data_IF_930178973621
#
_entry.id   IF_930178973621
#
_cell.length_a   1.000
_cell.length_b   1.000
_cell.length_c   1.000
_cell.angle_alpha   90.00
_cell.angle_beta   90.00
_cell.angle_gamma   90.00
#
_symmetry.space_group_name_H-M   'P 1'
#
loop_
_entity.id
_entity.type
_entity.pdbx_description
1 polymer ?
#
# COMPACT_ATOMS: atom_id res chain seq x y z
N UNK A 1 -20.83 7.47 -49.40
CA UNK A 1 -19.20 7.22 -48.79
C UNK A 1 -18.14 8.22 -48.98
N UNK A 2 -18.36 8.76 -50.58
CA UNK A 2 -17.16 9.74 -51.63
C UNK A 2 -17.98 10.88 -51.12
N UNK A 3 -19.10 11.55 -51.25
CA UNK A 3 -19.32 12.72 -51.17
C UNK A 3 -19.90 13.03 -48.92
N UNK A 4 -19.48 12.08 -48.53
CA UNK A 4 -19.70 12.30 -47.27
C UNK A 4 -18.17 12.51 -46.21
N UNK A 5 -17.26 11.75 -46.63
CA UNK A 5 -15.79 12.21 -46.66
C UNK A 5 -15.10 13.63 -47.39
N UNK A 6 -16.18 14.24 -48.69
CA UNK A 6 -15.67 14.97 -49.21
C UNK A 6 -16.02 16.26 -48.51
N UNK A 7 -17.35 16.30 -47.41
CA UNK A 7 -17.66 16.77 -46.55
C UNK A 7 -17.07 16.98 -45.65
N UNK A 8 -16.98 15.83 -44.99
CA UNK A 8 -15.74 15.80 -44.01
C UNK A 8 -14.43 16.71 -43.56
N UNK A 9 -13.96 16.24 -44.98
CA UNK A 9 -12.43 17.16 -45.08
C UNK A 9 -12.73 18.36 -45.48
N UNK A 10 -13.55 18.80 -45.90
CA UNK A 10 -13.93 20.58 -46.40
C UNK A 10 -14.20 20.93 -44.46
N UNK A 11 -14.71 20.74 -43.84
CA UNK A 11 -15.07 20.91 -42.48
C UNK A 11 -14.01 21.43 -41.46
N UNK A 12 -13.09 19.96 -42.27
CA UNK A 12 -11.60 20.07 -41.31
C UNK A 12 -10.92 21.26 -41.68
N UNK A 13 -10.97 21.77 -42.95
CA UNK A 13 -9.78 22.75 -43.19
C UNK A 13 -10.64 23.64 -43.04
N UNK A 14 -12.18 24.18 -42.59
CA UNK A 14 -12.74 25.79 -42.38
C UNK A 14 -12.23 25.58 -40.73
N UNK A 15 -11.83 24.56 -39.68
CA UNK A 15 -11.46 25.23 -38.54
C UNK A 15 -10.27 24.31 -37.76
N UNK A 16 -8.73 25.11 -38.62
CA UNK A 16 -7.54 24.26 -38.71
C UNK A 16 -7.07 24.37 -37.19
N UNK A 17 -7.61 25.19 -36.44
CA UNK A 17 -6.93 24.79 -34.95
C UNK A 17 -7.85 24.40 -33.90
N UNK A 18 -9.16 24.06 -34.58
CA UNK A 18 -10.17 22.93 -33.89
C UNK A 18 -9.26 21.46 -33.74
N UNK A 19 -9.23 21.04 -35.21
CA UNK A 19 -8.43 19.80 -35.58
C UNK A 19 -7.33 19.58 -35.34
N UNK A 20 -6.42 20.74 -35.18
CA UNK A 20 -5.05 20.41 -34.69
C UNK A 20 -4.90 20.59 -32.87
N UNK A 21 -6.20 20.66 -32.33
CA UNK A 21 -6.56 20.76 -30.41
C UNK A 21 -6.60 18.98 -30.63
N UNK A 22 -8.02 18.40 -31.36
CA UNK A 22 -8.57 17.26 -31.47
C UNK A 22 -6.90 15.96 -31.70
N UNK A 23 -6.70 16.94 -32.99
CA UNK A 23 -5.43 15.84 -33.25
C UNK A 23 -4.25 15.72 -31.98
N UNK A 24 -4.11 16.62 -31.53
CA UNK A 24 -3.19 16.60 -30.18
C UNK A 24 -3.92 15.81 -28.92
N UNK A 25 -5.26 15.56 -29.03
CA UNK A 25 -5.63 15.39 -27.70
C UNK A 25 -5.12 13.44 -28.06
N UNK A 26 -5.61 13.40 -29.37
CA UNK A 26 -5.69 11.73 -29.35
C UNK A 26 -3.73 11.20 -29.70
N UNK A 27 -3.22 12.50 -30.26
CA UNK A 27 -2.02 11.93 -30.00
C UNK A 27 -1.33 11.72 -28.43
N UNK A 28 -1.80 12.81 -27.66
CA UNK A 28 -1.81 12.62 -26.11
C UNK A 28 -2.01 11.74 -25.52
N UNK A 29 -3.42 11.17 -25.94
CA UNK A 29 -3.85 9.67 -25.37
C UNK A 29 -3.44 8.83 -25.53
N UNK A 30 -2.85 8.39 -26.68
CA UNK A 30 -2.43 7.01 -27.64
C UNK A 30 -0.67 7.44 -26.96
N UNK A 31 -0.36 8.16 -26.58
CA UNK A 31 1.50 8.27 -26.19
C UNK A 31 1.40 7.80 -24.41
N UNK A 32 0.05 8.26 -23.95
CA UNK A 32 -0.14 8.14 -22.35
C UNK A 32 -0.15 6.64 -22.16
N UNK A 33 -1.00 5.92 -22.99
CA UNK A 33 -1.24 4.63 -23.28
C UNK A 33 -0.47 3.71 -23.64
N UNK A 34 0.30 4.02 -24.60
CA UNK A 34 1.84 3.48 -25.09
C UNK A 34 3.06 3.65 -23.91
N UNK A 35 3.19 4.61 -23.22
CA UNK A 35 4.08 4.74 -21.85
C UNK A 35 3.37 3.75 -20.96
N UNK A 36 2.04 3.56 -20.58
CA UNK A 36 1.50 3.15 -19.63
C UNK A 36 2.11 1.42 -19.87
N UNK A 37 1.72 1.21 -20.95
CA UNK A 37 2.30 -0.49 -21.76
C UNK A 37 3.06 -0.68 -21.66
N UNK A 38 4.10 0.31 -22.13
CA UNK A 38 5.79 0.10 -21.45
C UNK A 38 6.04 0.29 -20.46
N UNK A 39 5.69 0.29 -19.18
CA UNK A 39 6.11 0.76 -17.84
C UNK A 39 5.46 -0.68 -17.31
N UNK A 40 4.34 -1.01 -17.23
CA UNK A 40 3.63 -2.02 -17.17
C UNK A 40 4.58 -3.24 -16.98
N UNK A 41 4.90 -3.52 -18.36
CA UNK A 41 5.42 -4.49 -19.10
C UNK A 41 6.91 -4.82 -18.43
N UNK A 42 7.26 -3.21 -18.68
CA UNK A 42 8.93 -3.10 -18.17
C UNK A 42 9.12 -3.60 -16.49
N UNK A 43 7.89 -2.89 -15.70
CA UNK A 43 7.98 -3.29 -14.06
C UNK A 43 7.54 -4.79 -14.09
N UNK A 44 6.62 -5.72 -14.61
CA UNK A 44 6.83 -7.35 -14.64
C UNK A 44 8.09 -7.74 -14.86
N UNK A 45 8.45 -7.43 -16.24
CA UNK A 45 9.67 -8.68 -16.46
C UNK A 45 10.63 -7.78 -15.91
N UNK A 46 10.81 -6.74 -14.98
CA UNK A 46 12.08 -6.38 -14.20
C UNK A 46 12.23 -7.18 -13.38
N UNK A 47 10.76 -7.23 -12.54
CA UNK A 47 10.71 -8.30 -11.19
C UNK A 47 11.00 -8.79 -11.43
N UNK A 48 10.40 -10.01 -12.62
CA UNK A 48 11.07 -11.17 -13.14
C UNK A 48 12.62 -11.91 -12.65
N UNK A 49 13.19 -10.83 -13.54
CA UNK A 49 14.65 -10.50 -13.82
C UNK A 49 15.36 -10.48 -12.35
N UNK A 50 14.84 -9.41 -11.58
CA UNK A 50 15.69 -9.42 -10.32
C UNK A 50 15.38 -10.07 -9.68
N UNK A 51 14.54 -10.65 -9.50
CA UNK A 51 14.08 -11.95 -8.52
C UNK A 51 14.89 -12.83 -8.78
N UNK A 52 14.79 -13.52 -10.17
CA UNK A 52 16.33 -14.23 -10.44
C UNK A 52 17.25 -14.11 -10.39
N UNK A 53 17.89 -12.36 -10.54
CA UNK A 53 19.15 -12.67 -10.40
C UNK A 53 19.62 -12.50 -8.91
N UNK A 54 18.75 -11.75 -7.98
CA UNK A 54 18.73 -11.66 -6.28
C UNK A 54 18.52 -13.39 -5.96
N UNK A 55 18.09 -14.28 -6.77
CA UNK A 55 17.88 -15.83 -6.29
C UNK A 55 16.82 -15.65 -5.22
N UNK A 56 15.91 -14.73 -5.32
CA UNK A 56 14.96 -14.11 -4.33
C UNK A 56 14.20 -15.71 -3.43
N UNK A 57 13.86 -15.64 -2.25
CA UNK A 57 12.88 -17.03 -1.75
C UNK A 57 11.81 -16.88 -2.19
N UNK A 58 11.28 -18.25 -2.34
CA UNK A 58 9.78 -18.66 -2.52
C UNK A 58 8.96 -18.04 -1.50
N UNK A 59 9.59 -18.02 0.25
CA UNK A 59 8.61 -17.66 0.97
C UNK A 59 9.43 -17.06 1.82
N UNK A 60 9.14 -16.03 2.26
CA UNK A 60 9.73 -14.78 3.70
C UNK A 60 9.00 -14.77 4.36
N UNK A 61 9.58 -15.42 6.17
CA UNK A 61 8.82 -15.42 6.95
C UNK A 61 9.47 -14.43 7.67
N UNK A 62 8.69 -13.44 8.27
CA UNK A 62 8.91 -12.65 9.30
C UNK A 62 8.40 -12.75 10.59
N UNK A 63 8.98 -12.80 11.49
CA UNK A 63 8.33 -13.05 13.06
C UNK A 63 9.11 -12.66 14.32
N UNK A 64 8.42 -12.42 15.67
CA UNK A 64 9.73 -12.02 16.33
C UNK A 64 11.12 -12.14 16.62
N UNK A 65 11.32 -11.69 17.55
CA UNK A 65 13.24 -11.89 17.52
C UNK A 65 13.36 -13.29 18.71
N UNK A 66 13.78 -14.32 17.86
CA UNK A 66 13.71 -15.80 18.45
C UNK A 66 14.90 -16.24 18.13
N UNK A 67 15.58 -17.37 19.25
CA UNK A 67 16.52 -18.17 19.07
C UNK A 67 17.00 -18.64 17.45
N UNK A 68 17.70 -18.65 16.95
CA UNK A 68 18.10 -19.19 15.63
C UNK A 68 17.84 -20.93 15.92
N UNK A 69 18.45 -21.42 16.76
CA UNK A 69 18.41 -22.90 16.67
C UNK A 69 16.82 -23.39 16.97
N UNK A 70 15.76 -22.62 17.85
CA UNK A 70 14.29 -22.99 17.58
C UNK A 70 13.85 -23.03 16.72
N UNK A 71 14.28 -21.83 15.61
CA UNK A 71 13.40 -22.12 14.26
C UNK A 71 14.12 -22.66 13.78
N UNK A 72 15.12 -22.84 13.18
CA UNK A 72 16.10 -24.01 12.52
C UNK A 72 15.49 -25.38 13.17
N UNK A 73 15.26 -25.69 13.68
CA UNK A 73 14.53 -27.24 14.02
C UNK A 73 13.20 -26.85 13.86
N UNK A 74 12.48 -26.08 14.00
CA UNK A 74 10.69 -26.04 12.94
C UNK A 74 11.18 -25.83 11.61
N UNK A 75 11.72 -24.92 11.06
CA UNK A 75 11.89 -24.85 9.50
C UNK A 75 12.42 -26.11 8.74
N UNK A 76 13.71 -26.81 9.70
CA UNK A 76 14.18 -27.99 9.00
C UNK A 76 12.80 -29.35 8.92
N UNK A 77 12.23 -29.20 9.78
CA UNK A 77 10.64 -29.96 10.07
C UNK A 77 9.79 -30.15 8.30
N UNK A 78 9.90 -28.62 7.45
CA UNK A 78 8.85 -28.50 6.74
C UNK A 78 9.47 -29.11 5.23
N UNK A 79 8.16 -29.83 4.65
CA UNK A 79 8.35 -30.52 3.51
C UNK A 79 8.58 -29.37 2.20
N UNK A 80 9.22 -30.09 1.25
CA UNK A 80 9.58 -29.38 -0.05
C UNK A 80 10.43 -28.04 0.58
N UNK A 81 10.60 -27.90 1.20
CA UNK A 81 12.60 -27.24 1.71
C UNK A 81 13.57 -27.42 1.09
N UNK A 82 14.05 -26.51 0.07
CA UNK A 82 15.40 -27.21 -0.82
C UNK A 82 16.64 -26.57 0.38
N UNK A 83 16.33 -25.03 0.83
CA UNK A 83 17.02 -24.03 0.93
C UNK A 83 16.54 -23.31 2.38
N UNK A 84 17.40 -22.84 3.40
CA UNK A 84 16.89 -21.68 4.28
C UNK A 84 18.21 -20.95 4.50
N UNK A 85 17.66 -19.62 4.80
CA UNK A 85 18.62 -18.62 5.47
C UNK A 85 18.18 -17.61 6.49
N UNK A 86 18.33 -17.29 7.64
CA UNK A 86 17.93 -16.45 8.55
C UNK A 86 18.69 -15.25 8.81
N UNK A 87 18.02 -14.18 8.78
CA UNK A 87 18.15 -12.90 9.20
C UNK A 87 17.80 -12.13 10.29
N UNK A 88 18.31 -11.41 10.92
CA UNK A 88 18.02 -9.64 12.45
C UNK A 88 17.54 -9.02 11.44
N UNK A 89 16.56 -8.35 11.12
CA UNK A 89 15.93 -7.12 10.79
C UNK A 89 15.86 -6.18 12.04
N UNK A 90 16.55 -4.72 12.12
CA UNK A 90 15.87 -4.03 13.32
C UNK A 90 15.77 -2.60 12.11
N UNK A 91 14.58 -2.85 12.60
CA UNK A 91 14.01 -1.20 11.77
C UNK A 91 14.46 -0.29 12.85
N UNK A 92 13.98 1.29 12.19
CA UNK A 92 13.91 2.70 12.78
C UNK A 92 15.20 2.84 13.62
N UNK A 93 16.37 2.73 12.64
CA UNK A 93 17.74 2.63 12.48
C UNK A 93 17.72 4.25 12.39
N UNK A 94 18.47 4.89 12.84
CA UNK A 94 18.94 6.48 12.18
C UNK A 94 19.96 5.84 11.77
N UNK A 95 20.11 6.40 10.02
CA UNK A 95 21.73 6.07 9.09
C UNK A 95 21.91 7.35 8.80
N UNK A 96 22.97 7.45 8.46
CA UNK A 96 24.02 8.75 8.09
C UNK A 96 24.97 8.92 6.65
N UNK A 97 24.92 9.01 5.95
CA UNK A 97 25.93 9.14 5.02
C UNK A 97 26.40 10.49 3.70
N UNK A 98 27.01 10.59 3.37
CA UNK A 98 27.37 11.68 2.28
C UNK A 98 26.35 13.14 2.66
N UNK A 99 26.08 13.55 3.95
CA UNK A 99 25.37 14.62 3.98
C UNK A 99 24.03 14.41 4.20
N UNK A 100 23.22 13.08 4.78
CA UNK A 100 21.98 12.75 4.40
C UNK A 100 21.78 11.89 5.84
N UNK A 101 20.88 12.10 5.81
CA UNK A 101 20.34 11.35 7.18
C UNK A 101 18.62 10.46 6.76
N UNK A 102 18.95 9.62 7.57
CA UNK A 102 17.01 9.17 7.65
C UNK A 102 16.55 8.36 9.10
N UNK A 103 15.92 8.92 9.64
CA UNK A 103 15.66 7.95 11.08
C UNK A 103 14.76 6.49 10.52
N UNK A 104 14.59 6.13 9.65
CA UNK A 104 13.84 5.26 8.91
C UNK A 104 14.93 4.24 8.52
N UNK A 105 15.75 3.78 8.91
CA UNK A 105 16.67 2.84 8.31
C UNK A 105 16.64 1.58 8.92
N UNK A 106 17.01 0.49 7.59
CA UNK A 106 16.47 -0.61 8.35
C UNK A 106 17.85 -1.10 8.28
N UNK A 107 18.23 -2.26 9.12
CA UNK A 107 19.74 -3.05 8.95
C UNK A 107 19.15 -4.69 9.02
N UNK A 108 19.65 -5.33 8.18
CA UNK A 108 20.01 -6.32 7.61
C UNK A 108 21.05 -7.26 8.19
N UNK A 109 21.30 -7.96 9.47
CA UNK A 109 22.30 -9.05 9.55
C UNK A 109 21.89 -10.07 9.23
N UNK A 110 22.85 -10.37 7.79
CA UNK A 110 22.48 -11.63 6.84
C UNK A 110 23.41 -12.94 7.28
N UNK A 111 23.30 -14.12 7.04
CA UNK A 111 24.11 -14.95 7.58
C UNK A 111 23.74 -16.41 6.10
N UNK A 112 25.15 -17.07 5.98
CA UNK A 112 24.62 -18.11 4.97
C UNK A 112 25.16 -17.26 3.52
N UNK A 113 25.04 -18.33 2.80
CA UNK A 113 25.61 -17.88 1.07
C UNK A 113 24.10 -17.35 0.48
N UNK A 114 22.87 -18.21 0.24
CA UNK A 114 21.68 -17.34 -0.60
C UNK A 114 21.50 -16.03 0.27
N UNK A 115 21.64 -14.98 0.05
CA UNK A 115 20.68 -13.84 0.65
C UNK A 115 19.73 -13.06 -0.11
N UNK A 116 18.85 -13.48 -0.95
CA UNK A 116 17.51 -13.20 -1.50
C UNK A 116 18.09 -11.49 -1.95
N UNK A 117 18.98 -10.81 -2.57
CA UNK A 117 19.25 -9.75 -3.21
C UNK A 117 20.10 -10.30 -3.72
N UNK A 118 20.87 -9.41 -4.90
CA UNK A 118 21.73 -9.11 -5.92
C UNK A 118 23.02 -8.11 -5.79
N UNK A 119 24.42 -8.62 -6.03
CA UNK A 119 25.19 -7.70 -6.12
C UNK A 119 25.22 -7.21 -7.47
N UNK A 120 24.78 -5.29 -7.63
CA UNK A 120 25.18 -4.90 -8.48
C UNK A 120 26.79 -4.54 -8.89
N UNK A 121 27.48 -3.90 -7.79
CA UNK A 121 28.24 -3.03 -7.93
C UNK A 121 29.36 -4.08 -6.45
N UNK A 122 30.41 -3.41 -6.76
CA UNK A 122 31.38 -4.30 -5.21
C UNK A 122 31.29 -5.82 -5.37
N UNK A 123 31.48 -5.83 -3.63
CA UNK A 123 31.49 -7.19 -3.42
C UNK A 123 30.26 -7.30 -2.37
N UNK A 124 29.87 -8.60 -2.18
CA UNK A 124 29.16 -9.27 -0.98
C UNK A 124 29.78 -8.84 0.29
N UNK A 125 29.12 -8.52 1.77
CA UNK A 125 29.55 -9.01 2.93
C UNK A 125 29.87 -10.61 3.10
N UNK A 126 31.11 -10.70 3.69
CA UNK A 126 31.48 -12.01 4.15
C UNK A 126 31.93 -12.50 5.72
N UNK A 127 31.16 -13.74 6.44
CA UNK A 127 31.31 -13.91 7.29
C UNK A 127 32.59 -12.79 8.81
N UNK A 128 33.31 -12.72 7.82
CA UNK A 128 34.88 -11.94 9.03
C UNK A 128 34.14 -10.51 8.59
N UNK A 129 33.27 -9.59 7.84
CA UNK A 129 33.26 -8.44 7.41
C UNK A 129 32.90 -7.80 8.11
N UNK A 130 33.45 -7.21 9.16
CA UNK A 130 32.99 -6.47 10.26
C UNK A 130 32.93 -5.37 10.43
N UNK A 131 33.54 -4.71 9.29
CA UNK A 131 33.24 -3.02 8.67
C UNK A 131 32.81 -2.94 7.52
N UNK A 132 32.12 -4.28 6.99
CA UNK A 132 31.51 -3.66 5.06
C UNK A 132 30.44 -3.77 5.51
N UNK A 133 29.76 -3.59 5.01
CA UNK A 133 27.61 -2.96 4.46
C UNK A 133 27.34 -2.97 2.87
N UNK A 134 26.86 -3.78 2.37
CA UNK A 134 26.27 -3.50 1.28
C UNK A 134 24.62 -2.57 1.27
N UNK A 135 24.68 -1.55 0.40
CA UNK A 135 23.67 -0.79 0.33
C UNK A 135 22.51 -1.14 -1.22
N UNK A 136 21.05 -0.81 -0.54
CA UNK A 136 20.65 -1.04 -1.50
C UNK A 136 20.53 0.36 -2.69
N UNK A 137 20.37 -0.09 -3.62
CA UNK A 137 20.39 0.88 -5.21
C UNK A 137 19.89 2.09 -5.34
N UNK A 138 18.66 2.14 -4.67
CA UNK A 138 17.53 3.29 -4.74
C UNK A 138 18.38 4.20 -3.69
N UNK A 139 18.49 3.54 -2.37
CA UNK A 139 19.91 4.18 -1.65
C UNK A 139 20.85 5.28 -1.77
N UNK A 140 21.99 4.07 -2.48
CA UNK A 140 22.88 4.93 -3.67
C UNK A 140 22.92 5.91 -4.26
N UNK A 141 21.99 5.46 -4.80
CA UNK A 141 21.65 6.28 -5.69
C UNK A 141 21.02 7.76 -5.95
N UNK A 142 19.97 7.59 -4.60
CA UNK A 142 19.15 9.16 -3.98
C UNK A 142 20.85 9.75 -2.88
N UNK A 143 20.99 8.98 -2.57
CA UNK A 143 22.46 9.51 -1.49
C UNK A 143 23.78 9.86 -1.89
N UNK A 144 23.82 9.72 -3.11
CA UNK A 144 25.16 9.64 -4.17
C UNK A 144 26.12 8.82 -3.61
N UNK A 145 25.88 7.42 -3.28
CA UNK A 145 26.90 7.09 -2.19
C UNK A 145 27.61 6.28 -3.69
N UNK A 146 28.69 5.61 -3.48
CA UNK A 146 29.87 4.93 -3.58
C UNK A 146 30.23 3.72 -3.14
N UNK A 147 31.00 2.48 -3.49
CA UNK A 147 31.43 1.59 -3.31
C UNK A 147 32.93 2.31 -2.87
N UNK A 148 33.50 1.93 -1.20
CA UNK A 148 34.52 2.97 -0.61
C UNK A 148 33.81 3.85 -0.20
N UNK A 149 32.82 4.50 -0.23
CA UNK A 149 32.05 5.51 1.09
C UNK A 149 31.54 4.96 2.39
N UNK A 150 31.14 5.74 3.05
CA UNK A 150 30.87 4.90 4.68
C UNK A 150 29.55 5.70 4.96
N UNK A 151 28.76 4.61 5.49
CA UNK A 151 27.33 4.62 5.82
C UNK A 151 27.47 4.47 7.62
N UNK A 152 27.03 5.49 8.39
CA UNK A 152 26.53 5.35 9.85
C UNK A 152 25.66 4.97 10.16
N UNK A 153 25.01 4.28 11.19
CA UNK A 153 24.02 3.90 12.17
C UNK A 153 24.48 4.31 13.67
N UNK A 154 23.36 5.03 13.99
CA UNK A 154 23.43 5.60 15.26
C UNK A 154 24.78 6.60 15.49
N UNK A 155 25.48 6.86 16.90
CA UNK A 155 26.75 7.56 16.87
C UNK A 155 28.11 6.33 17.01
N UNK A 156 27.88 4.94 17.02
CA UNK A 156 28.59 4.25 17.03
C UNK A 156 29.49 3.41 15.93
N UNK A 157 28.18 2.61 15.55
CA UNK A 157 28.77 2.24 13.98
C UNK A 157 28.66 2.78 12.69
N UNK A 158 29.66 2.22 12.22
CA UNK A 158 30.27 2.96 10.58
C UNK A 158 30.81 1.29 9.88
N UNK A 159 29.89 1.40 8.34
CA UNK A 159 30.44 0.24 8.00
C UNK A 159 31.08 1.34 6.37
N UNK A 160 32.09 0.64 6.06
CA UNK A 160 32.58 0.42 4.90
C UNK A 160 31.34 0.18 3.41
N UNK A 161 30.94 0.79 2.84
CA UNK A 161 29.94 0.16 1.70
C UNK A 161 30.61 -0.73 0.39
N UNK A 162 31.03 -2.09 1.07
CA UNK A 162 31.94 -3.18 0.19
C UNK A 162 30.88 -3.24 -0.98
N UNK A 163 30.06 -3.01 -1.35
CA UNK A 163 28.64 -3.61 -2.64
C UNK A 163 27.72 -2.58 -2.44
N UNK A 164 26.63 -2.69 -3.62
CA UNK A 164 25.82 -1.90 -3.90
C UNK A 164 24.67 -3.33 -4.47
N UNK A 165 23.71 -3.45 -3.73
CA UNK A 165 23.08 -4.49 -4.27
C UNK A 165 21.30 -4.20 -4.40
N UNK A 166 20.56 -4.97 -4.83
CA UNK A 166 18.80 -4.80 -5.22
C UNK A 166 18.28 -5.55 -4.80
N UNK A 167 17.54 -5.80 -3.60
CA UNK A 167 16.38 -6.65 -3.03
C UNK A 167 15.28 -6.17 -3.49
N UNK A 168 14.71 -7.84 -4.09
CA UNK A 168 13.52 -7.27 -4.67
C UNK A 168 11.98 -7.48 -3.97
N UNK A 169 11.88 -7.72 -2.93
CA UNK A 169 11.20 -7.87 -2.10
C UNK A 169 10.23 -7.09 -1.46
N UNK A 170 10.76 -5.51 -1.94
CA UNK A 170 10.57 -4.19 -1.77
C UNK A 170 10.18 -3.19 -3.14
N UNK A 171 9.82 -2.21 -3.22
CA UNK A 171 9.70 -1.07 -4.23
C UNK A 171 10.71 -0.42 -4.16
N UNK A 172 11.57 -0.14 -4.52
CA UNK A 172 13.56 0.57 -4.36
C UNK A 172 13.02 2.19 -3.62
N UNK A 173 13.87 2.36 -2.94
CA UNK A 173 13.79 3.70 -2.39
C UNK A 173 13.89 4.95 -3.43
N UNK A 174 13.07 6.17 -3.28
CA UNK A 174 12.43 6.61 -1.90
C UNK A 174 11.00 6.16 -2.21
N UNK A 175 10.60 4.87 -2.90
CA UNK A 175 9.21 5.05 -3.08
C UNK A 175 8.90 4.06 -1.97
N UNK A 176 9.58 3.10 -1.05
CA UNK A 176 9.62 2.66 0.39
C UNK A 176 10.63 3.60 1.31
N UNK A 177 10.02 4.22 1.89
CA UNK A 177 10.66 5.42 2.69
C UNK A 177 12.03 4.86 4.02
N UNK A 178 11.72 3.45 3.87
CA UNK A 178 12.46 2.99 4.04
C UNK A 178 14.01 2.51 3.47
N UNK A 179 15.35 2.86 4.54
CA UNK A 179 16.90 2.75 3.80
C UNK A 179 17.12 1.61 4.29
N UNK A 180 17.71 0.61 3.28
CA UNK A 180 18.05 -1.26 3.81
C UNK A 180 19.63 -0.76 3.43
N UNK A 181 20.40 -1.14 4.44
CA UNK A 181 21.69 -2.13 4.55
C UNK A 181 21.75 -3.70 5.11
N UNK A 182 22.72 -4.47 3.88
CA UNK A 182 22.72 -5.53 4.45
C UNK A 182 24.41 -5.72 5.80
N UNK A 183 24.51 -6.00 6.77
CA UNK A 183 25.73 -6.56 7.28
C UNK A 183 25.55 -7.66 8.05
N UNK A 184 27.53 -8.22 8.34
CA UNK A 184 27.86 -9.36 8.31
C UNK A 184 27.00 -9.98 9.87
N UNK A 185 26.27 -10.33 9.60
CA UNK A 185 25.68 -10.95 11.44
C UNK A 185 27.15 -12.10 12.19
N UNK A 186 27.48 -12.40 11.19
CA UNK A 186 28.58 -13.53 12.46
C UNK A 186 29.76 -12.27 12.61
N UNK A 187 30.39 -11.24 12.09
CA UNK A 187 31.04 -10.53 12.22
C UNK A 187 30.76 -9.67 13.50
N UNK A 188 29.31 -9.40 13.54
CA UNK A 188 28.57 -8.58 14.90
C UNK A 188 28.61 -9.36 16.04
N UNK A 189 28.42 -11.01 15.65
CA UNK A 189 28.75 -11.18 17.05
C UNK A 189 29.55 -11.41 17.52
N UNK A 190 31.00 -12.04 16.82
CA UNK A 190 32.16 -12.10 17.13
C UNK A 190 32.57 -10.57 17.94
N UNK A 191 32.57 -9.60 17.21
CA UNK A 191 32.74 -8.43 17.66
C UNK A 191 32.48 -7.76 19.01
N UNK A 192 30.94 -8.22 19.39
CA UNK A 192 30.21 -7.87 20.33
C UNK A 192 29.95 -8.67 21.10
N UNK A 193 30.64 -10.20 21.24
CA UNK A 193 30.54 -11.02 22.47
C UNK A 193 28.92 -11.41 22.20
N UNK A 194 28.08 -11.50 21.54
CA UNK A 194 26.81 -12.04 21.66
C UNK A 194 26.10 -12.82 20.48
N UNK A 195 25.11 -13.24 20.75
CA UNK A 195 24.18 -14.20 19.59
C UNK A 195 22.86 -13.09 19.33
N UNK A 196 23.08 -13.00 17.85
CA UNK A 196 21.76 -11.96 17.50
C UNK A 196 20.97 -13.23 17.32
N UNK A 197 19.54 -12.61 17.95
CA UNK A 197 18.45 -13.01 17.35
C UNK A 197 18.06 -13.35 16.16
N UNK A 198 17.17 -14.12 15.47
CA UNK A 198 16.48 -14.01 14.65
C UNK A 198 14.94 -13.84 14.27
N UNK A 199 14.95 -12.85 12.96
CA UNK A 199 13.59 -12.56 13.27
C UNK A 199 12.79 -12.58 11.60
N UNK A 200 13.58 -13.29 10.53
CA UNK A 200 13.27 -13.20 9.47
C UNK A 200 13.58 -14.86 8.74
N UNK A 201 13.18 -15.50 7.98
CA UNK A 201 13.30 -16.88 7.60
C UNK A 201 13.52 -16.89 6.30
N UNK A 202 13.88 -16.79 5.03
CA UNK A 202 14.16 -16.88 3.60
C UNK A 202 14.26 -18.30 3.43
N UNK A 203 13.26 -18.98 2.57
CA UNK A 203 13.02 -20.12 2.39
C UNK A 203 12.88 -20.13 0.81
N UNK A 204 13.93 -21.66 0.10
CA UNK A 204 13.85 -21.97 -1.06
C UNK A 204 12.77 -22.89 -0.85
N UNK A 205 11.98 -23.44 -2.34
CA UNK A 205 11.18 -24.56 -2.22
C UNK A 205 11.73 -25.59 -2.76
N UNK A 206 11.64 -26.60 -2.98
CA UNK A 206 12.18 -27.64 -4.09
C UNK A 206 11.27 -27.81 -4.97
N UNK A 207 10.34 -27.71 -5.22
CA UNK A 207 8.99 -27.44 -6.08
C UNK A 207 8.39 -26.02 -5.77
N UNK A 208 8.74 -25.17 -6.67
CA UNK A 208 7.85 -23.70 -6.19
C UNK A 208 6.58 -23.63 -6.55
N UNK A 209 5.78 -25.33 -7.74
CA UNK A 209 4.76 -24.71 -7.83
C UNK A 209 3.70 -25.55 -7.13
N UNK A 210 4.68 -25.68 -5.53
CA UNK A 210 4.23 -26.48 -4.28
C UNK A 210 4.24 -25.50 -3.30
N UNK A 211 4.54 -24.51 -3.36
CA UNK A 211 4.32 -23.11 -2.60
C UNK A 211 3.26 -23.20 -1.38
N UNK A 212 2.23 -23.38 -1.88
CA UNK A 212 1.17 -23.56 -1.09
C UNK A 212 1.50 -24.74 -0.01
N UNK A 213 1.71 -25.99 -0.25
CA UNK A 213 1.81 -27.17 0.85
C UNK A 213 3.07 -26.40 1.70
N UNK A 214 4.03 -25.60 1.20
CA UNK A 214 5.11 -25.76 1.88
C UNK A 214 4.17 -24.60 3.27
N UNK A 215 3.50 -23.49 2.93
CA UNK A 215 2.79 -22.77 3.17
C UNK A 215 1.98 -23.05 4.64
N UNK A 216 1.24 -24.61 4.09
CA UNK A 216 0.23 -24.64 4.87
C UNK A 216 1.12 -25.43 6.14
N UNK A 217 1.66 -26.33 5.88
CA UNK A 217 2.44 -27.02 7.14
C UNK A 217 3.68 -26.06 7.76
N UNK A 218 4.17 -24.58 7.34
CA UNK A 218 4.67 -23.75 7.87
C UNK A 218 3.56 -23.04 8.52
N UNK A 219 2.32 -22.78 8.60
CA UNK A 219 1.58 -22.46 9.72
C UNK A 219 1.19 -23.28 10.48
N UNK A 220 1.35 -24.85 10.13
CA UNK A 220 0.75 -25.55 11.11
C UNK A 220 2.19 -26.18 12.36
N UNK A 221 3.65 -25.70 12.05
CA UNK A 221 4.63 -26.04 12.75
C UNK A 221 4.90 -24.70 13.14
N UNK A 222 4.48 -23.55 12.62
CA UNK A 222 5.01 -22.28 13.26
C UNK A 222 4.01 -21.67 15.08
N UNK A 223 3.46 -23.12 15.58
CA UNK A 223 2.63 -22.96 16.93
C UNK A 223 4.28 -22.20 17.98
N UNK A 224 3.63 -21.23 18.15
CA UNK A 224 4.78 -20.41 19.35
C UNK A 224 5.74 -19.36 19.03
N UNK A 225 5.79 -19.15 17.46
CA UNK A 225 6.47 -17.43 16.81
C UNK A 225 5.31 -16.34 17.19
N UNK A 226 5.79 -15.48 17.81
CA UNK A 226 4.94 -14.57 17.62
C UNK A 226 4.91 -13.67 16.08
N UNK A 227 4.02 -12.65 16.32
CA UNK A 227 4.39 -11.95 14.94
C UNK A 227 4.34 -12.51 13.15
N UNK A 228 4.47 -13.90 13.18
CA UNK A 228 4.39 -14.61 11.92
C UNK A 228 3.70 -14.22 10.81
N UNK A 229 4.28 -13.43 9.90
CA UNK A 229 4.12 -13.22 8.67
C UNK A 229 4.62 -13.83 7.48
N UNK A 230 4.03 -14.51 6.51
CA UNK A 230 4.32 -15.44 5.07
C UNK A 230 3.84 -14.08 3.96
N UNK A 231 5.30 -14.11 3.54
CA UNK A 231 5.39 -13.21 2.27
C UNK A 231 5.92 -14.34 0.85
N UNK A 232 4.87 -14.71 -0.18
CA UNK A 232 5.21 -15.47 -1.28
C UNK A 232 6.22 -14.30 -1.89
N UNK A 233 7.16 -15.04 -2.99
CA UNK A 233 7.67 -14.42 -4.33
C UNK A 233 6.25 -14.06 -5.11
N UNK A 234 5.01 -14.40 -5.15
CA UNK A 234 3.99 -14.60 -6.37
C UNK A 234 3.44 -13.03 -5.10
N UNK A 235 3.26 -12.74 -3.94
CA UNK A 235 2.58 -11.76 -2.83
C UNK A 235 3.58 -10.55 -3.55
N UNK A 236 4.61 -10.80 -3.31
CA UNK A 236 5.60 -9.88 -3.45
C UNK A 236 5.25 -9.46 -4.94
N UNK A 237 4.82 -10.48 -6.24
CA UNK A 237 4.87 -9.58 -7.43
C UNK A 237 3.52 -9.12 -7.64
N UNK A 238 2.72 -9.31 -6.99
CA UNK A 238 1.49 -8.74 -6.72
C UNK A 238 1.09 -7.49 -6.29
N UNK A 239 2.05 -7.24 -5.14
CA UNK A 239 2.68 -6.24 -4.50
C UNK A 239 2.85 -4.81 -5.16
N UNK A 240 3.77 -5.22 -6.14
CA UNK A 240 4.82 -4.58 -7.28
C UNK A 240 4.02 -4.06 -8.20
N UNK A 241 3.16 -4.85 -8.42
CA UNK A 241 2.16 -4.97 -9.83
C UNK A 241 1.20 -4.46 -9.33
N UNK A 242 0.49 -4.12 -8.13
CA UNK A 242 -0.60 -3.48 -7.77
C UNK A 242 0.10 -1.63 -7.56
N UNK A 243 0.97 -1.40 -6.91
CA UNK A 243 1.42 -0.60 -6.92
C UNK A 243 1.20 0.09 -8.25
N UNK A 244 1.83 -0.16 -9.09
CA UNK A 244 2.16 -0.41 -10.63
C UNK A 244 1.35 0.20 -11.75
N UNK A 245 0.08 -0.92 -11.06
CA UNK A 245 -1.51 -0.76 -11.33
C UNK A 245 -2.24 0.33 -11.27
N UNK A 246 -2.25 0.96 -9.85
CA UNK A 246 -2.64 1.81 -9.88
C UNK A 246 -2.32 3.42 -10.55
N UNK A 247 -1.25 3.35 -10.67
CA UNK A 247 -0.60 4.57 -11.58
C UNK A 247 -0.99 4.40 -12.96
N UNK A 248 -1.11 3.25 -13.43
CA UNK A 248 -1.34 2.73 -14.78
C UNK A 248 -2.89 3.58 -15.00
N UNK A 249 -3.64 2.80 -13.83
CA UNK A 249 -5.15 3.33 -13.60
C UNK A 249 -5.43 4.90 -13.83
N UNK A 250 -4.48 5.03 -13.26
CA UNK A 250 -4.54 6.91 -13.03
C UNK A 250 -4.25 7.61 -14.38
N UNK A 251 -3.05 6.80 -14.73
CA UNK A 251 -2.91 7.57 -16.08
C UNK A 251 -3.90 7.07 -17.21
N UNK A 252 -4.21 6.24 -17.07
CA UNK A 252 -5.33 5.80 -18.13
C UNK A 252 -6.81 6.74 -18.10
N UNK A 253 -7.32 7.16 -16.66
CA UNK A 253 -8.39 7.71 -16.16
C UNK A 253 -8.12 9.12 -16.46
N UNK A 254 -7.54 9.65 -16.03
CA UNK A 254 -6.64 11.23 -16.47
C UNK A 254 -6.32 10.96 -18.03
N UNK A 255 -6.26 10.52 -18.96
CA UNK A 255 -6.27 10.48 -20.42
C UNK A 255 -7.66 10.43 -21.14
N UNK A 256 -8.55 9.50 -19.99
CA UNK A 256 -10.12 9.60 -20.47
C UNK A 256 -10.61 10.64 -20.17
N UNK A 257 -10.17 11.51 -19.28
CA UNK A 257 -10.53 12.38 -19.03
C UNK A 257 -10.23 13.57 -19.59
N UNK A 258 -8.82 13.79 -20.04
CA UNK A 258 -8.87 14.64 -20.88
C UNK A 258 -9.10 14.60 -22.44
N UNK A 259 -9.61 13.45 -22.90
CA UNK A 259 -10.56 13.04 -23.97
C UNK A 259 -11.40 13.00 -24.04
N UNK A 260 -12.17 13.14 -23.27
CA UNK A 260 -13.75 13.98 -22.91
C UNK A 260 -13.73 15.06 -22.79
N UNK A 261 -13.17 15.67 -22.11
CA UNK A 261 -12.73 17.53 -21.97
C UNK A 261 -12.56 17.69 -23.51
N UNK A 262 -11.40 17.04 -23.94
CA UNK A 262 -11.57 17.62 -25.35
C UNK A 262 -12.33 17.45 -26.72
N UNK A 263 -13.33 16.76 -26.14
CA UNK A 263 -14.40 16.05 -27.32
C UNK A 263 -15.69 16.72 -27.22
N UNK A 264 -15.69 17.52 -25.30
CA UNK A 264 -17.01 18.48 -25.24
C UNK A 264 -16.04 19.81 -25.58
N UNK A 265 -14.99 20.35 -25.37
CA UNK A 265 -14.95 21.29 -26.19
C UNK A 265 -14.79 21.18 -28.24
N UNK A 266 -14.69 20.23 -28.48
CA UNK A 266 -15.21 19.99 -29.71
C UNK A 266 -16.31 20.03 -30.06
N UNK A 267 -17.57 19.47 -29.21
CA UNK A 267 -18.86 19.35 -29.84
C UNK A 267 -19.33 20.62 -29.49
N UNK A 268 -19.15 21.47 -28.96
CA UNK A 268 -19.36 23.04 -28.36
C UNK A 268 -19.24 23.82 -28.93
N UNK A 269 -17.63 23.70 -29.65
CA UNK A 269 -17.29 24.17 -31.07
C UNK A 269 -17.98 24.20 -31.98
N UNK A 270 -18.61 23.00 -32.20
CA UNK A 270 -19.65 22.44 -33.56
C UNK A 270 -20.52 22.86 -33.55
N UNK A 271 -21.06 23.55 -32.57
CA UNK A 271 -22.57 23.95 -32.21
C UNK A 271 -22.94 25.29 -31.94
N UNK A 272 -21.63 26.26 -32.29
CA UNK A 272 -21.39 27.77 -32.13
C UNK A 272 -22.11 27.98 -30.55
N UNK A 273 -22.06 27.57 -29.77
CA UNK A 273 -22.57 27.71 -28.49
C UNK A 273 -20.77 28.26 -27.82
N UNK A 274 -21.14 29.76 -27.43
CA UNK A 274 -20.34 30.24 -26.52
C UNK A 274 -20.03 29.49 -25.53
N UNK A 275 -18.85 28.82 -24.72
CA UNK A 275 -18.26 28.12 -24.13
C UNK A 275 -18.94 28.54 -22.49
N UNK A 276 -19.32 28.05 -21.82
CA UNK A 276 -19.69 27.92 -20.59
C UNK A 276 -19.53 26.30 -19.77
N UNK A 277 -18.43 25.64 -19.70
CA UNK A 277 -18.08 24.11 -19.27
C UNK A 277 -17.27 23.62 -18.23
N UNK A 278 -16.41 24.78 -18.34
CA UNK A 278 -15.35 24.43 -17.59
C UNK A 278 -15.05 24.41 -16.27
N UNK A 279 -16.70 25.05 -15.45
CA UNK A 279 -16.87 25.04 -14.06
C UNK A 279 -17.52 23.44 -13.15
N UNK A 280 -17.96 22.92 -13.76
CA UNK A 280 -18.82 21.95 -13.09
C UNK A 280 -18.19 20.70 -12.00
N UNK A 281 -16.79 20.69 -13.11
CA UNK A 281 -16.32 19.73 -12.41
C UNK A 281 -15.13 19.75 -11.10
N UNK A 282 -14.65 20.93 -11.23
CA UNK A 282 -14.08 21.42 -9.99
C UNK A 282 -15.31 21.17 -8.37
N UNK A 283 -16.27 22.16 -9.04
CA UNK A 283 -17.48 22.27 -8.34
C UNK A 283 -18.27 20.93 -7.35
N UNK A 284 -18.07 19.94 -8.39
CA UNK A 284 -18.37 18.97 -7.91
C UNK A 284 -17.63 18.02 -6.34
N UNK A 285 -16.26 17.92 -6.80
CA UNK A 285 -15.35 17.41 -5.72
C UNK A 285 -15.53 18.68 -4.20
N UNK A 286 -15.59 20.13 -4.67
CA UNK A 286 -15.30 20.93 -3.78
C UNK A 286 -16.81 20.87 -2.98
N UNK A 287 -17.53 20.78 -3.94
CA UNK A 287 -19.14 20.60 -3.11
C UNK A 287 -19.63 19.30 -2.56
N UNK A 288 -18.55 18.24 -2.82
CA UNK A 288 -19.04 17.21 -1.84
C UNK A 288 -18.02 17.24 -0.92
N UNK A 289 -16.55 17.82 -1.15
CA UNK A 289 -15.91 18.20 -0.01
C UNK A 289 -16.16 19.09 1.30
N UNK A 290 -17.38 19.75 0.41
CA UNK A 290 -17.72 21.12 1.51
C UNK A 290 -19.16 20.30 1.80
N UNK A 291 -19.71 19.37 1.43
CA UNK A 291 -21.20 19.45 2.31
C UNK A 291 -20.66 17.86 3.38
N UNK A 292 -19.55 16.98 2.67
CA UNK A 292 -19.01 16.18 3.86
C UNK A 292 -18.26 16.06 5.18
N UNK A 293 -18.65 18.01 5.54
CA UNK A 293 -17.10 18.76 6.81
C UNK A 293 -16.14 17.38 6.74
N UNK A 294 -15.01 17.37 5.26
CA UNK A 294 -14.01 16.79 5.37
C UNK A 294 -12.96 16.79 6.18
N UNK A 295 -12.35 16.14 6.82
CA UNK A 295 -10.93 16.62 7.68
C UNK A 295 -10.22 17.47 7.14
N UNK A 296 -9.50 18.26 7.30
CA UNK A 296 -8.64 18.72 6.55
C UNK A 296 -7.33 17.77 6.71
N UNK A 297 -6.93 17.13 7.46
CA UNK A 297 -5.76 16.53 7.78
C UNK A 297 -6.57 14.54 8.15
N UNK A 298 -6.51 13.86 7.46
CA UNK A 298 -6.25 12.42 7.91
C UNK A 298 -4.81 11.74 8.68
N UNK A 299 -5.23 11.39 9.59
CA UNK A 299 -4.15 10.93 9.98
C UNK A 299 -4.02 9.10 10.76
N UNK A 300 -3.85 7.96 10.28
CA UNK A 300 -3.66 6.58 10.82
C UNK A 300 -2.71 6.28 11.64
N UNK A 301 -2.74 5.31 12.50
CA UNK A 301 -2.03 4.76 13.26
C UNK A 301 -1.29 4.22 13.57
N UNK A 302 -0.85 3.08 14.19
CA UNK A 302 -1.24 1.89 14.75
C UNK A 302 -1.70 1.48 15.77
N UNK A 303 -1.97 0.19 16.03
CA UNK A 303 -2.72 -0.48 17.38
C UNK A 303 -1.87 0.14 18.62
N UNK A 304 -3.17 1.71 18.86
CA UNK A 304 -1.60 2.26 20.20
C UNK A 304 -3.27 2.81 21.16
N UNK A 305 -2.65 2.91 22.21
CA UNK A 305 -3.93 3.10 23.30
C UNK A 305 -3.97 4.97 22.98
N UNK A 306 -5.82 5.14 23.03
CA UNK A 306 -6.24 6.51 22.11
C UNK A 306 -5.85 7.19 23.48
N UNK A 307 -5.50 7.31 24.27
CA UNK A 307 -5.29 8.27 25.94
C UNK A 307 -3.53 8.70 24.86
N UNK A 308 -2.76 7.87 24.27
CA UNK A 308 -1.39 8.58 23.67
C UNK A 308 -1.64 9.57 22.33
N UNK A 309 -2.61 9.13 21.90
CA UNK A 309 -2.72 9.22 20.33
C UNK A 309 -3.39 10.53 20.60
N UNK A 310 -4.53 10.71 21.43
CA UNK A 310 -5.15 11.55 21.80
C UNK A 310 -3.83 12.86 22.37
N UNK A 311 -2.63 12.41 23.62
CA UNK A 311 -2.27 13.30 23.89
C UNK A 311 -0.77 13.69 22.71
N UNK A 312 -0.64 13.08 21.63
CA UNK A 312 0.08 13.54 20.48
C UNK A 312 -0.52 14.50 19.48
N UNK A 313 -2.02 13.87 19.07
CA UNK A 313 -2.99 14.58 18.18
C UNK A 313 -3.24 16.24 18.59
N UNK A 314 -3.48 15.69 20.39
CA UNK A 314 -3.92 17.33 21.18
C UNK A 314 -1.96 18.19 20.89
N UNK A 315 -1.46 18.16 21.07
CA UNK A 315 0.02 18.81 20.67
C UNK A 315 0.04 19.48 19.65
N UNK A 316 -0.70 19.23 18.39
CA UNK A 316 -0.29 19.26 17.33
C UNK A 316 -1.12 21.33 17.27
N UNK A 317 -0.49 21.92 16.49
CA UNK A 317 -0.21 23.46 16.26
C UNK A 317 -1.37 23.55 15.76
N UNK A 318 -2.84 24.51 15.80
CA UNK A 318 -3.78 24.82 14.76
C UNK A 318 -4.78 23.77 14.41
N UNK A 319 -5.03 22.97 15.84
CA UNK A 319 -5.98 21.63 15.28
C UNK A 319 -7.32 22.46 15.36
N UNK A 320 -8.03 22.63 15.13
CA UNK A 320 -9.61 23.49 16.01
C UNK A 320 -10.73 22.09 16.60
N UNK A 321 -10.08 21.11 15.60
CA UNK A 321 -11.08 19.57 16.19
C UNK A 321 -10.32 18.62 15.61
N UNK A 322 -10.95 17.44 16.40
CA UNK A 322 -10.21 16.35 16.00
C UNK A 322 -11.28 15.24 16.23
N UNK A 323 -11.60 14.15 15.36
CA UNK A 323 -12.37 12.77 15.48
C UNK A 323 -11.45 11.59 15.65
N UNK A 324 -11.66 11.08 16.67
CA UNK A 324 -11.27 9.68 16.60
C UNK A 324 -12.15 8.58 15.78
N UNK A 325 -11.73 7.52 14.91
CA UNK A 325 -11.90 6.14 14.44
C UNK A 325 -11.21 5.08 14.63
N UNK A 326 -12.05 4.24 14.72
CA UNK A 326 -11.47 3.04 14.99
C UNK A 326 -12.06 2.39 13.29
N UNK A 327 -10.58 1.50 12.67
CA UNK A 327 -11.15 0.79 11.64
C UNK A 327 -10.09 -0.45 11.29
N UNK A 328 -11.62 -1.52 11.02
CA UNK A 328 -11.17 -3.04 11.09
C UNK A 328 -11.09 -3.35 9.63
N UNK A 329 -10.25 -4.27 9.34
CA UNK A 329 -10.37 -4.63 7.94
C UNK A 329 -10.27 -6.30 7.68
N UNK A 330 -10.79 -6.69 6.48
CA UNK A 330 -11.18 -8.31 6.52
C UNK A 330 -12.17 -8.65 7.43
N UNK A 331 -13.32 -7.50 7.64
CA UNK A 331 -14.77 -8.36 8.39
C UNK A 331 -15.33 -9.08 7.37
N UNK A 332 -16.42 -9.72 7.69
CA UNK A 332 -17.36 -10.44 7.00
C UNK A 332 -18.38 -9.56 6.83
N UNK A 333 -18.77 -8.98 5.65
CA UNK A 333 -20.06 -8.59 5.51
C UNK A 333 -20.86 -9.42 4.65
N UNK A 334 -22.43 -9.52 5.10
CA UNK A 334 -23.51 -10.21 4.26
C UNK A 334 -24.43 -9.29 4.51
N UNK A 335 -25.48 -8.99 2.92
CA UNK A 335 -26.76 -8.69 2.64
C UNK A 335 -27.10 -8.84 1.80
N UNK A 336 -28.58 -9.07 1.11
CA UNK A 336 -28.98 -8.90 0.03
C UNK A 336 -28.62 -10.24 -0.62
N UNK A 337 -28.04 -11.38 0.28
CA UNK A 337 -27.53 -12.60 -0.46
C UNK A 337 -25.99 -12.61 -0.88
N UNK A 338 -25.44 -11.31 -1.02
CA UNK A 338 -24.13 -10.96 -1.41
C UNK A 338 -23.46 -11.28 -0.08
N UNK A 339 -22.22 -11.37 -0.38
CA UNK A 339 -20.77 -11.44 1.05
C UNK A 339 -19.51 -11.32 0.22
N UNK A 340 -19.00 -10.85 1.60
CA UNK A 340 -17.89 -10.57 1.10
C UNK A 340 -16.48 -10.68 2.77
N UNK A 341 -15.47 -10.89 2.34
CA UNK A 341 -14.57 -11.51 3.36
C UNK A 341 -13.94 -10.10 3.34
N UNK A 342 -14.04 -8.72 2.49
CA UNK A 342 -12.81 -7.89 2.36
C UNK A 342 -13.63 -6.72 2.54
N UNK A 343 -14.65 -7.05 3.69
CA UNK A 343 -15.30 -5.42 4.81
C UNK A 343 -14.47 -5.00 5.33
N UNK A 344 -14.48 -3.43 5.54
CA UNK A 344 -14.22 -3.06 6.63
C UNK A 344 -15.17 -1.92 7.40
N UNK A 345 -15.22 -2.00 8.87
CA UNK A 345 -15.60 -1.52 9.78
C UNK A 345 -14.88 -0.35 9.91
N UNK A 346 -15.89 1.13 10.32
CA UNK A 346 -15.45 2.00 11.05
C UNK A 346 -16.23 2.26 12.21
N UNK A 347 -15.72 2.40 13.47
CA UNK A 347 -16.72 2.36 14.72
C UNK A 347 -16.42 4.07 15.03
N UNK A 348 -17.41 4.86 14.42
CA UNK A 348 -17.13 6.03 14.64
C UNK A 348 -17.63 7.21 16.78
N UNK A 349 -17.02 7.71 16.33
CA UNK A 349 -17.62 8.58 18.21
C UNK A 349 -17.66 10.02 17.27
N UNK A 350 -18.13 11.00 17.87
CA UNK A 350 -18.41 12.04 18.04
C UNK A 350 -19.38 12.67 17.05
N UNK A 351 -18.80 14.03 16.48
CA UNK A 351 -20.08 14.77 15.63
C UNK A 351 -19.83 14.70 14.25
N UNK A 352 -18.02 14.69 14.07
CA UNK A 352 -17.89 14.78 12.53
C UNK A 352 -17.00 13.58 12.47
N UNK A 353 -17.43 12.69 10.96
CA UNK A 353 -17.15 11.26 11.18
C UNK A 353 -16.36 10.66 9.84
N UNK A 354 -16.00 12.63 8.97
CA UNK A 354 -15.13 11.79 8.16
C UNK A 354 -16.35 11.37 6.61
N UNK A 355 -17.50 11.53 6.45
CA UNK A 355 -18.65 10.91 5.35
C UNK A 355 -20.05 12.02 5.53
N UNK A 356 -19.91 11.87 4.27
CA UNK A 356 -21.56 13.11 4.14
C UNK A 356 -22.72 11.85 4.31
N UNK A 357 -23.79 11.94 4.88
CA UNK A 357 -25.11 11.22 4.77
C UNK A 357 -25.64 11.77 3.04
N UNK A 358 -26.02 10.79 2.32
CA UNK A 358 -26.77 11.25 1.19
C UNK A 358 -28.22 10.53 1.31
N UNK A 359 -28.38 9.46 2.09
CA UNK A 359 -29.72 8.75 2.33
C UNK A 359 -30.26 8.96 4.25
N UNK A 360 -31.12 8.85 4.47
CA UNK A 360 -31.16 8.34 5.90
C UNK A 360 -31.03 9.17 6.95
N UNK A 361 -30.24 8.67 7.87
CA UNK A 361 -29.49 9.37 8.86
C UNK A 361 -28.50 8.49 9.08
N UNK A 362 -27.54 9.87 10.25
CA UNK A 362 -26.13 9.53 10.77
C UNK A 362 -26.70 8.32 12.16
N UNK A 363 -26.00 7.35 12.23
CA UNK A 363 -25.88 6.84 13.31
C UNK A 363 -25.47 7.40 14.96
N UNK A 364 -26.07 7.49 15.63
CA UNK A 364 -25.57 8.28 16.85
C UNK A 364 -25.21 6.89 18.25
N UNK A 365 -24.92 7.31 18.94
CA UNK A 365 -24.48 6.86 20.23
C UNK A 365 -25.87 6.08 21.02
N UNK A 366 -26.73 6.48 20.38
CA UNK A 366 -28.16 5.96 20.65
C UNK A 366 -28.83 4.95 19.55
N UNK A 367 -27.92 4.41 18.74
CA UNK A 367 -28.33 3.56 17.81
C UNK A 367 -27.60 1.90 17.77
N UNK A 368 -27.05 1.73 18.44
CA UNK A 368 -26.32 0.29 18.95
C UNK A 368 -26.31 -0.72 17.60
N UNK A 369 -28.05 -0.79 17.15
CA UNK A 369 -27.90 -1.72 16.29
C UNK A 369 -27.81 -1.26 14.77
N UNK A 370 -27.60 0.49 14.50
CA UNK A 370 -27.43 1.28 13.48
C UNK A 370 -25.70 0.87 12.84
N UNK A 371 -26.13 0.99 11.33
CA UNK A 371 -24.98 1.38 10.55
C UNK A 371 -25.17 2.38 9.10
N UNK A 372 -24.34 3.07 8.98
CA UNK A 372 -24.06 3.98 7.90
C UNK A 372 -23.30 2.97 6.15
N UNK A 373 -24.15 2.57 5.46
CA UNK A 373 -23.38 1.74 4.34
C UNK A 373 -22.96 3.55 3.30
N UNK A 374 -21.39 2.47 2.78
CA UNK A 374 -21.10 3.34 1.69
C UNK A 374 -22.02 3.35 0.21
N UNK A 375 -22.14 4.30 -0.02
CA UNK A 375 -23.21 4.31 -1.75
C UNK A 375 -22.51 3.45 -2.42
N UNK A 376 -21.31 3.18 -2.87
CA UNK A 376 -21.06 2.51 -3.69
C UNK A 376 -21.61 0.83 -3.32
N UNK A 377 -20.88 0.23 -2.35
CA UNK A 377 -22.06 -0.84 -1.30
C UNK A 377 -23.23 -1.53 -1.60
N UNK A 378 -24.10 0.28 -1.04
CA UNK A 378 -25.81 -0.15 -1.41
C UNK A 378 -26.06 -0.13 -2.83
N UNK A 379 -25.39 0.64 -3.87
CA UNK A 379 -25.74 0.33 -4.84
C UNK A 379 -25.19 -0.89 -5.60
N UNK A 380 -24.39 -1.56 -5.16
CA UNK A 380 -23.85 -2.94 -5.85
C UNK A 380 -24.91 -4.35 -5.44
N UNK A 381 -25.23 -3.92 -4.24
CA UNK A 381 -25.67 -4.75 -3.36
C UNK A 381 -27.18 -4.53 -3.16
N UNK A 382 -27.44 -3.62 -4.00
CA UNK A 382 -29.01 -2.90 -3.31
C UNK A 382 -30.15 -2.93 -2.35
N UNK A 383 -28.88 -1.85 -1.55
CA UNK A 383 -29.31 -1.74 -0.11
C UNK A 383 -30.48 -0.23 0.01
N UNK A 384 -31.18 -0.15 0.59
CA UNK A 384 -31.87 0.81 0.89
C UNK A 384 -32.02 1.17 2.37
N UNK A 385 -31.95 2.45 2.64
CA UNK A 385 -32.34 2.44 4.19
C UNK A 385 -33.20 2.23 4.98
N UNK A 386 -33.19 1.22 6.24
CA UNK A 386 -34.01 0.33 6.77
C UNK A 386 -33.97 -1.35 6.03
N UNK A 387 -32.78 -0.96 5.57
CA UNK A 387 -32.82 -2.87 4.90
C UNK A 387 -31.35 -3.39 6.38
N UNK A 388 -31.04 -4.64 6.54
CA UNK A 388 -30.14 -5.07 7.23
C UNK A 388 -29.02 -5.91 6.80
N UNK A 389 -27.46 -4.97 7.35
CA UNK A 389 -26.57 -5.66 6.70
C UNK A 389 -26.07 -6.41 8.03
N UNK A 390 -25.43 -7.39 7.83
CA UNK A 390 -24.84 -8.64 8.27
C UNK A 390 -23.06 -8.21 8.78
N UNK A 391 -22.35 -8.42 9.85
CA UNK A 391 -21.05 -7.79 10.14
C UNK A 391 -20.82 -8.79 11.25
N UNK A 392 -19.81 -9.58 10.54
CA UNK A 392 -19.08 -10.56 11.59
C UNK A 392 -20.24 -11.58 11.90
N UNK A 393 -21.08 -11.84 13.36
CA UNK A 393 -22.13 -12.27 13.99
C UNK A 393 -23.23 -11.51 14.14
N UNK A 394 -23.10 -9.93 14.04
CA UNK A 394 -23.91 -9.09 14.65
C UNK A 394 -24.86 -8.40 13.12
N UNK A 395 -26.05 -8.18 13.40
CA UNK A 395 -26.49 -7.73 11.88
C UNK A 395 -27.20 -5.88 12.85
N UNK A 396 -26.92 -5.28 11.32
CA UNK A 396 -27.25 -4.07 11.66
C UNK A 396 -28.28 -2.94 10.85
N UNK A 397 -29.19 -2.87 11.08
CA UNK A 397 -29.85 -1.50 10.75
C UNK A 397 -29.49 -0.58 9.84
N UNK A 398 -29.37 -0.32 8.22
CA UNK A 398 -28.84 0.69 7.60
C UNK A 398 -29.94 2.12 7.56
N UNK A 399 -28.94 2.32 8.70
CA UNK A 399 -29.99 3.97 9.04
C UNK A 399 -29.93 5.03 8.12
N UNK A 400 -28.52 4.73 7.18
CA UNK A 400 -28.34 5.91 6.61
C UNK A 400 -27.15 5.30 5.28
N UNK A 401 -27.14 5.87 4.01
CA UNK A 401 -26.43 5.90 2.98
C UNK A 401 -25.34 6.98 3.04
N UNK A 402 -23.97 6.84 2.94
CA UNK A 402 -23.10 7.71 3.16
C UNK A 402 -22.10 7.89 2.12
N UNK A 403 -21.09 8.96 1.59
CA UNK A 403 -20.01 9.16 0.99
C UNK A 403 -18.80 9.53 1.85
N UNK A 404 -17.61 8.84 1.67
CA UNK A 404 -16.54 8.87 2.36
C UNK A 404 -15.23 9.43 1.29
N UNK A 405 -14.50 10.39 1.52
CA UNK A 405 -13.40 10.75 0.41
C UNK A 405 -12.61 10.09 0.19
N UNK A 406 -12.52 9.03 1.43
CA UNK A 406 -11.52 7.41 1.08
C UNK A 406 -11.99 6.79 0.21
N UNK A 407 -13.24 6.75 -0.25
CA UNK A 407 -13.64 5.72 -1.24
C UNK A 407 -14.36 6.44 -2.45
N UNK A 408 -13.17 7.12 -3.49
CA UNK A 408 -14.50 7.93 -4.25
C UNK A 408 -14.89 7.79 -5.59
N UNK A 409 -14.39 5.86 -5.85
CA UNK A 409 -15.49 5.22 -6.79
C UNK A 409 -15.57 3.92 -6.54
N UNK A 410 -16.49 3.59 -6.10
CA UNK A 410 -16.97 2.11 -6.64
C UNK A 410 -17.48 1.42 -7.84
N UNK A 411 -16.96 0.36 -8.72
CA UNK A 411 -16.47 -0.64 -8.39
C UNK A 411 -14.62 -0.29 -8.34
N UNK A 412 -14.02 0.86 -8.59
CA UNK A 412 -12.47 1.00 -8.47
C UNK A 412 -12.25 0.47 -7.01
N UNK A 413 -12.93 1.20 -6.09
CA UNK A 413 -12.25 0.76 -4.82
C UNK A 413 -12.36 -0.49 -4.24
N UNK A 414 -11.89 -1.84 -4.30
CA UNK A 414 -12.22 -3.19 -3.57
C UNK A 414 -12.63 -3.23 -2.02
N UNK A 415 -12.68 -2.38 -1.40
CA UNK A 415 -13.18 -2.29 -0.23
C UNK A 415 -14.61 -2.16 0.15
N UNK A 416 -15.21 -3.08 0.58
CA UNK A 416 -16.64 -2.42 0.94
C UNK A 416 -16.82 -1.61 2.56
N UNK A 417 -16.83 -0.35 2.59
CA UNK A 417 -16.88 0.06 4.05
C UNK A 417 -18.42 0.36 4.35
N UNK A 418 -18.24 0.51 5.74
CA UNK A 418 -19.85 0.66 6.88
C UNK A 418 -19.04 1.07 7.76
N UNK A 419 -20.31 2.01 8.23
CA UNK A 419 -19.55 2.99 9.66
C UNK A 419 -20.64 2.63 10.90
N UNK A 420 -20.23 2.30 11.81
CA UNK A 420 -21.13 1.82 13.49
C UNK A 420 -20.81 2.63 14.48
N UNK A 421 -21.64 2.46 15.43
CA UNK A 421 -21.89 3.65 16.63
C UNK A 421 -20.63 2.98 17.53
N UNK A 422 -19.20 3.77 17.83
CA UNK A 422 -18.31 2.97 18.57
C UNK A 422 -18.35 2.70 20.07
N UNK A 423 -19.59 3.23 20.97
CA UNK A 423 -20.24 2.94 22.14
C UNK A 423 -21.07 1.24 22.06
N UNK A 424 -21.36 1.18 21.30
CA UNK A 424 -21.88 0.12 20.81
C UNK A 424 -21.53 -1.34 20.52
N UNK A 425 -20.36 -0.75 19.59
CA UNK A 425 -19.63 -2.28 19.33
C UNK A 425 -18.54 -2.62 20.17
N UNK A 426 -17.78 -1.43 21.10
CA UNK A 426 -16.95 -1.68 22.80
C UNK A 426 -18.37 -2.59 23.52
N UNK A 427 -19.64 -2.13 23.95
CA UNK A 427 -20.60 -2.96 24.45
C UNK A 427 -20.63 -4.70 23.98
N UNK A 428 -20.94 -4.57 22.60
CA UNK A 428 -21.15 -5.76 22.15
C UNK A 428 -19.95 -6.89 22.27
N UNK A 429 -18.63 -6.45 22.47
CA UNK A 429 -17.26 -7.18 22.58
C UNK A 429 -16.38 -7.01 24.26
N UNK A 430 -17.52 -6.46 25.10
CA UNK A 430 -17.16 -5.76 26.22
C UNK A 430 -15.14 -5.53 26.35
N UNK A 431 -15.08 -4.73 25.57
CA UNK A 431 -13.37 -4.25 25.25
C UNK A 431 -13.44 -2.52 24.89
N UNK A 432 -12.76 -2.15 25.21
CA UNK A 432 -12.73 -0.85 24.73
C UNK A 432 -11.65 -0.46 23.60
N UNK A 433 -12.16 0.24 22.54
CA UNK A 433 -11.47 0.22 20.99
C UNK A 433 -10.24 0.82 20.85
N UNK A 434 -9.25 0.09 20.40
CA UNK A 434 -8.28 1.25 20.44
C UNK A 434 -8.36 2.36 19.24
N UNK A 435 -7.38 3.22 19.20
CA UNK A 435 -7.75 4.29 18.23
C UNK A 435 -6.74 3.82 16.81
N UNK A 436 -6.89 3.74 15.91
CA UNK A 436 -6.09 3.65 15.05
C UNK A 436 -5.84 4.80 13.75
N UNK A 437 -7.25 5.79 13.77
CA UNK A 437 -7.17 6.75 13.03
C UNK A 437 -8.06 7.96 13.65
N UNK A 438 -7.08 9.72 13.25
CA UNK A 438 -7.56 10.93 13.82
C UNK A 438 -8.23 11.78 12.70
#
# INVERSE_FOLDING_TARGET
>A
MRAALADAVRRLRAAPGRVALAAAGIVAAAAMLGAGVTVSYGLATGFDRSAQQADLPDVLARFGDEEREDVEERVAALPNLEQRTYRYEETDVPLRANGESSDDGVIHAVRGERRGYAILEGRDVTADDLDGAVVERGVAQEWGLEVGDTISAGSRLSWEIVGIGVSPDNVAYPLASTLRIYVSGPALEEAFDFTLPVNMALLWATDPQRTDVLLQQARASSYGLSDLRFITREGVQVAVGEAAGIVIALLVAFSIVALAAAGMVAAAAMLGAGVTVSYGLATGFERSAQQADLPDVLARFGDEEREEVEERVAALPNLEQRTYRYEETGVPLRANGESSNDGVIHAVRGERRGYAILEGRDVTADDPDGAVVERGVAQEWGLEVGDTIGVGQLDYEILGIGVSPDNVAYPLASTLRIYVSGPALEEAFDFVLPVNMA
#
